data_IF_110582516908
#
_entry.id   IF_110582516908
#
_cell.length_a   1.000
_cell.length_b   1.000
_cell.length_c   1.000
_cell.angle_alpha   90.00
_cell.angle_beta   90.00
_cell.angle_gamma   90.00
#
_symmetry.space_group_name_H-M   'P 1'
#
loop_
_entity.id
_entity.type
_entity.pdbx_description
1 polymer ?
#
# COMPACT_ATOMS: atom_id res chain seq x y z
N UNK A 1 -26.29 -17.64 24.51
CA UNK A 1 -26.34 -16.70 23.59
C UNK A 1 -25.57 -17.19 22.05
N UNK A 2 -26.29 -17.87 20.61
CA UNK A 2 -25.47 -17.98 19.70
C UNK A 2 -25.85 -16.20 19.07
N UNK A 3 -23.97 -16.17 18.43
CA UNK A 3 -23.84 -15.30 17.79
C UNK A 3 -24.08 -15.15 16.66
N UNK A 4 -25.14 -13.75 16.77
CA UNK A 4 -25.68 -13.54 14.64
C UNK A 4 -24.41 -13.47 14.06
N UNK A 5 -24.57 -14.21 13.53
CA UNK A 5 -23.34 -14.32 11.88
C UNK A 5 -23.44 -13.08 11.26
N UNK A 6 -22.86 -12.25 11.68
CA UNK A 6 -23.31 -10.57 10.68
C UNK A 6 -23.19 -11.03 9.17
N UNK A 7 -24.30 -11.05 8.96
CA UNK A 7 -23.95 -10.99 7.04
C UNK A 7 -23.52 -10.02 6.65
N UNK A 8 -22.84 -10.42 5.62
CA UNK A 8 -22.12 -9.84 4.28
C UNK A 8 -20.62 -9.19 4.93
N UNK A 9 -19.20 -9.22 5.64
CA UNK A 9 -18.06 -8.57 5.85
C UNK A 9 -17.94 -9.54 3.53
N UNK A 10 -18.45 -8.96 2.62
CA UNK A 10 -18.32 -8.79 1.30
C UNK A 10 -16.89 -7.90 1.16
N UNK A 11 -15.92 -8.46 0.56
CA UNK A 11 -15.12 -7.81 -0.55
C UNK A 11 -15.60 -6.26 -0.54
N UNK A 12 -16.94 -6.06 -1.08
CA UNK A 12 -17.56 -5.49 -1.33
C UNK A 12 -17.56 -4.15 -0.30
N UNK A 13 -17.68 -4.47 0.89
CA UNK A 13 -17.61 -3.67 2.20
C UNK A 13 -16.44 -2.99 2.19
N UNK A 14 -15.31 -3.91 2.26
CA UNK A 14 -14.23 -3.31 2.13
C UNK A 14 -13.65 -2.82 1.38
N UNK A 15 -13.91 -2.72 0.09
CA UNK A 15 -13.31 -1.50 -1.14
C UNK A 15 -14.33 -0.58 -0.69
N UNK A 16 -14.99 -0.10 -0.10
CA UNK A 16 -15.79 1.15 -0.15
C UNK A 16 -15.27 1.94 1.49
N UNK A 17 -14.67 1.19 2.52
CA UNK A 17 -14.31 1.31 3.59
C UNK A 17 -12.52 1.94 3.62
N UNK A 18 -11.93 1.67 2.89
CA UNK A 18 -10.44 1.89 2.54
C UNK A 18 -10.09 3.39 2.73
N UNK A 19 -8.94 3.51 3.21
CA UNK A 19 -7.82 3.46 3.93
C UNK A 19 -8.32 2.64 5.06
N UNK A 20 -7.51 1.48 6.09
CA UNK A 20 -7.54 1.15 7.27
C UNK A 20 -6.74 1.56 7.99
N UNK A 21 -6.55 2.14 9.16
CA UNK A 21 -5.69 1.49 10.28
C UNK A 21 -4.89 0.57 11.07
N UNK A 22 -6.34 -0.53 11.21
CA UNK A 22 -6.45 -1.65 11.62
C UNK A 22 -6.62 -2.30 10.83
N UNK A 23 -6.66 -3.74 10.10
CA UNK A 23 -7.26 -4.23 9.47
C UNK A 23 -8.58 -5.24 10.00
N UNK A 24 -10.00 -5.22 9.42
CA UNK A 24 -10.74 -5.70 9.65
C UNK A 24 -10.79 -7.08 10.71
N UNK A 25 -11.30 -7.24 12.05
CA UNK A 25 -11.05 -8.25 12.53
C UNK A 25 -11.39 -9.51 11.95
N UNK A 26 -12.88 -9.15 10.93
CA UNK A 26 -13.43 -10.52 10.37
C UNK A 26 -12.68 -10.88 9.11
N UNK A 27 -11.63 -10.30 8.52
CA UNK A 27 -10.75 -10.64 7.55
C UNK A 27 -10.05 -12.15 8.46
N UNK A 28 -9.59 -11.83 9.64
CA UNK A 28 -8.71 -12.96 10.25
C UNK A 28 -9.75 -14.16 10.50
N UNK A 29 -11.28 -13.88 10.67
CA UNK A 29 -12.15 -15.06 10.71
C UNK A 29 -12.16 -15.47 9.24
N UNK A 30 -11.89 -14.80 8.27
CA UNK A 30 -12.21 -15.40 6.96
C UNK A 30 -11.07 -16.20 6.60
N UNK A 31 -9.90 -15.59 6.45
CA UNK A 31 -8.44 -15.84 6.16
C UNK A 31 -7.81 -17.28 6.59
N UNK A 32 -8.84 -18.20 7.10
CA UNK A 32 -8.69 -19.62 7.71
C UNK A 32 -7.65 -20.49 6.41
N UNK A 33 -6.45 -20.99 7.15
CA UNK A 33 -5.95 -21.92 6.43
C UNK A 33 -6.40 -22.79 4.78
N UNK A 34 -7.87 -23.02 5.04
CA UNK A 34 -8.69 -23.73 3.90
C UNK A 34 -8.86 -23.00 2.97
N UNK A 35 -9.01 -21.57 2.96
CA UNK A 35 -9.41 -21.19 1.90
C UNK A 35 -8.71 -20.78 0.77
N UNK A 36 -8.78 -21.12 -0.48
CA UNK A 36 -7.46 -20.95 -1.68
C UNK A 36 -7.19 -19.29 -1.58
N UNK A 37 -7.58 -18.24 -1.20
CA UNK A 37 -7.17 -17.38 -1.35
C UNK A 37 -7.61 -16.30 -1.15
N UNK A 38 -7.22 -15.71 0.36
CA UNK A 38 -7.44 -14.45 1.01
C UNK A 38 -6.99 -13.36 0.82
N UNK A 39 -8.38 -12.78 0.73
CA UNK A 39 -7.90 -10.73 0.56
C UNK A 39 -6.42 -10.43 0.90
N UNK A 40 -5.99 -9.89 0.19
CA UNK A 40 -4.85 -9.40 -0.05
C UNK A 40 -4.61 -7.77 0.43
N UNK A 41 -3.78 -7.10 1.59
CA UNK A 41 -3.62 -5.95 2.06
C UNK A 41 -2.46 -5.44 1.83
N UNK A 42 -2.11 -4.52 1.38
CA UNK A 42 -1.16 -3.42 1.11
C UNK A 42 -0.57 -2.61 1.94
N UNK A 43 0.26 -2.43 3.23
CA UNK A 43 0.98 -1.51 3.66
C UNK A 43 1.37 -0.62 3.36
N UNK A 44 1.25 0.44 3.34
CA UNK A 44 1.88 2.03 2.33
C UNK A 44 1.26 3.27 2.44
N UNK A 45 1.87 4.02 1.81
CA UNK A 45 1.65 5.54 2.03
C UNK A 45 0.76 5.78 0.80
N UNK A 46 -0.03 6.49 0.37
CA UNK A 46 -1.05 7.09 -0.44
C UNK A 46 -0.47 7.59 -0.98
N UNK A 47 -0.34 8.09 -2.42
CA UNK A 47 0.02 9.20 -3.01
C UNK A 47 -1.49 10.02 -3.70
N UNK A 48 -1.81 11.22 -2.80
CA UNK A 48 -2.87 12.01 -3.29
C UNK A 48 -3.57 11.98 -4.88
N UNK A 49 -4.74 11.86 -5.21
CA UNK A 49 -5.01 12.68 -5.85
C UNK A 49 -5.74 13.97 -6.39
N UNK A 50 -4.96 14.38 -6.76
CA UNK A 50 -4.63 16.04 -7.15
C UNK A 50 -6.41 16.58 -8.49
N UNK A 51 -7.12 15.90 -8.58
CA UNK A 51 -7.96 16.34 -9.53
C UNK A 51 -8.16 15.60 -10.95
N UNK A 52 -6.10 15.21 -11.22
CA UNK A 52 -6.03 14.92 -12.41
C UNK A 52 -4.72 14.05 -12.26
N UNK A 53 -4.93 13.02 -13.18
CA UNK A 53 -3.59 12.00 -13.13
C UNK A 53 -2.23 13.09 -13.56
N UNK A 54 -2.17 14.07 -14.36
CA UNK A 54 -0.98 15.13 -14.81
C UNK A 54 -0.53 15.33 -13.48
N UNK A 55 -1.69 16.45 -11.94
CA UNK A 55 -0.97 17.13 -11.07
C UNK A 55 -0.78 16.27 -10.30
N UNK A 56 -1.23 15.02 -10.16
CA UNK A 56 -0.98 13.53 -9.05
C UNK A 56 0.39 13.03 -9.68
N UNK A 57 1.10 13.27 -10.89
CA UNK A 57 2.42 12.93 -11.32
C UNK A 57 3.07 13.76 -10.96
N UNK A 58 2.83 14.78 -11.04
CA UNK A 58 4.14 16.35 -10.57
C UNK A 58 4.43 15.88 -9.40
N UNK A 59 4.18 15.33 -8.13
CA UNK A 59 4.59 15.18 -6.98
C UNK A 59 5.95 13.77 -7.14
N UNK A 60 5.46 13.11 -8.05
CA UNK A 60 6.84 12.07 -8.23
C UNK A 60 7.80 12.61 -9.20
N UNK A 61 7.41 13.58 -9.77
CA UNK A 61 8.63 13.67 -11.18
C UNK A 61 9.15 15.11 -10.08
N UNK A 62 8.62 15.98 -9.05
CA UNK A 62 8.99 16.45 -8.27
C UNK A 62 10.43 15.58 -7.05
N UNK A 63 9.75 14.96 -6.36
CA UNK A 63 10.96 13.80 -6.00
C UNK A 63 11.89 12.98 -6.84
N UNK A 64 11.37 12.72 -8.00
CA UNK A 64 12.36 12.34 -8.68
C UNK A 64 13.50 13.65 -8.77
N UNK A 65 13.31 14.55 -9.20
CA UNK A 65 14.43 16.20 -9.47
C UNK A 65 15.30 16.12 -8.27
N UNK A 66 14.36 16.01 -7.18
CA UNK A 66 15.55 15.50 -5.61
C UNK A 66 16.33 14.17 -5.34
N UNK A 67 16.71 13.43 -5.78
CA UNK A 67 17.32 12.52 -6.44
C UNK A 67 18.33 12.90 -6.30
N UNK A 68 19.56 12.74 -5.61
CA UNK A 68 20.92 12.83 -6.04
C UNK A 68 21.37 12.95 -7.54
N UNK A 69 22.31 13.50 -8.20
CA UNK A 69 22.27 13.28 -9.68
C UNK A 69 23.44 12.02 -9.80
N UNK A 70 24.21 11.63 -8.86
CA UNK A 70 25.17 10.51 -9.06
C UNK A 70 24.37 9.18 -8.51
N UNK A 71 23.29 8.61 -9.10
CA UNK A 71 22.22 8.29 -8.83
C UNK A 71 21.75 7.58 -10.30
N UNK A 72 22.15 6.65 -11.38
CA UNK A 72 21.66 6.64 -12.63
C UNK A 72 19.88 6.65 -12.85
N UNK A 73 19.30 6.58 -11.68
CA UNK A 73 17.87 6.42 -11.76
C UNK A 73 17.68 7.96 -11.64
N UNK A 74 18.19 9.13 -11.19
CA UNK A 74 17.41 10.22 -11.46
C UNK A 74 17.39 11.14 -13.01
N UNK A 75 17.97 9.75 -13.86
CA UNK A 75 17.68 10.53 -15.22
C UNK A 75 15.91 9.74 -15.94
N UNK A 76 15.54 11.45 -15.56
CA UNK A 76 13.96 11.07 -15.87
C UNK A 76 13.71 10.59 -17.26
N UNK A 77 14.76 10.84 -18.49
CA UNK A 77 14.42 9.98 -19.67
C UNK A 77 14.90 8.51 -19.73
N UNK A 78 15.37 8.46 -18.76
CA UNK A 78 15.98 6.95 -18.65
C UNK A 78 14.52 5.63 -17.46
N UNK A 79 14.17 6.29 -16.63
CA UNK A 79 13.77 5.85 -15.62
C UNK A 79 12.13 6.53 -15.43
N UNK A 80 11.17 6.37 -15.05
CA UNK A 80 9.85 6.38 -14.85
C UNK A 80 9.65 7.32 -13.13
N UNK A 81 9.50 8.21 -12.49
CA UNK A 81 9.44 8.69 -11.17
C UNK A 81 9.30 7.61 -10.59
N UNK A 82 8.03 7.02 -10.81
CA UNK A 82 7.96 5.56 -9.35
C UNK A 82 9.35 4.78 -9.11
N UNK A 83 9.38 4.23 -10.27
CA UNK A 83 10.87 3.19 -10.89
C UNK A 83 12.03 4.04 -9.79
N UNK A 84 12.40 5.17 -10.00
CA UNK A 84 13.40 5.85 -9.72
C UNK A 84 13.46 6.22 -8.16
N UNK A 85 12.13 6.54 -7.36
CA UNK A 85 11.74 6.55 -6.31
C UNK A 85 12.08 5.27 -5.29
N UNK A 86 11.34 3.94 -5.80
CA UNK A 86 11.22 2.61 -5.47
C UNK A 86 12.57 2.95 -5.00
N UNK A 87 13.34 2.60 -6.06
CA UNK A 87 15.26 2.44 -6.06
C UNK A 87 15.66 3.25 -5.46
N UNK A 88 15.52 4.50 -4.99
CA UNK A 88 16.59 5.44 -3.90
C UNK A 88 16.14 4.88 -2.46
N UNK A 89 14.84 4.97 -2.42
CA UNK A 89 14.14 4.57 -1.45
C UNK A 89 14.97 2.81 -0.81
N UNK A 90 14.93 2.16 -1.67
CA UNK A 90 15.59 0.90 -0.97
C UNK A 90 17.53 1.08 -0.74
N UNK A 91 17.78 1.98 -1.71
CA UNK A 91 18.83 2.17 -1.52
C UNK A 91 19.35 3.08 -0.30
N UNK A 92 18.63 3.54 0.68
CA UNK A 92 18.52 4.47 1.57
C UNK A 92 18.68 3.97 3.08
N UNK A 93 17.55 2.50 2.83
CA UNK A 93 17.09 1.69 4.20
C UNK A 93 18.34 0.63 4.32
N UNK A 94 18.93 0.35 5.17
CA UNK A 94 20.16 -0.48 5.76
C UNK A 94 19.18 -1.11 6.80
N UNK A 95 19.60 -2.39 6.47
CA UNK A 95 18.86 -3.14 7.76
C UNK A 95 18.67 -5.12 7.01
N UNK A 96 18.70 -6.54 7.77
CA UNK A 96 18.42 -7.31 7.65
C UNK A 96 16.98 -8.23 7.15
N UNK A 97 16.12 -7.02 7.06
CA UNK A 97 14.76 -7.58 6.66
C UNK A 97 15.08 -6.98 5.21
N UNK A 98 14.74 -8.44 4.58
CA UNK A 98 14.72 -7.90 2.60
C UNK A 98 13.08 -7.36 2.74
N UNK A 99 13.19 -5.93 2.73
CA UNK A 99 12.04 -5.09 2.16
C UNK A 99 12.12 -4.53 0.37
N UNK A 100 11.28 -4.66 0.07
CA UNK A 100 10.39 -4.00 -1.57
C UNK A 100 9.93 -3.00 -1.28
N UNK A 101 10.35 -1.72 -2.10
CA UNK A 101 9.09 -0.63 -1.88
C UNK A 101 8.74 -1.05 -3.65
N UNK A 102 7.23 -1.12 -3.34
CA UNK A 102 7.01 -1.17 -5.17
C UNK A 102 5.13 -0.55 -4.83
N UNK A 103 4.57 0.10 -6.41
CA UNK A 103 3.33 0.63 -5.97
C UNK A 103 2.40 -0.05 -6.29
N UNK A 104 1.56 -0.36 -6.18
CA UNK A 104 -0.02 -0.70 -6.47
C UNK A 104 -1.05 0.67 -7.00
N UNK A 105 -1.82 0.23 -8.06
CA UNK A 105 -3.19 1.01 -7.97
C UNK A 105 -4.13 0.62 -6.84
N UNK A 106 -5.00 1.16 -6.06
CA UNK A 106 -5.84 0.94 -5.04
C UNK A 106 -7.14 0.72 -5.57
N UNK A 107 -7.97 -0.28 -4.84
CA UNK A 107 -9.53 -0.38 -5.77
C UNK A 107 -10.21 0.95 -4.93
N UNK A 108 -11.12 0.83 -6.18
CA UNK A 108 -12.46 2.11 -5.60
C UNK A 108 -12.05 3.17 -4.43
N UNK A 109 -11.06 3.68 -4.67
CA UNK A 109 -10.84 4.74 -3.65
C UNK A 109 -10.51 5.95 -4.59
N UNK A 110 -11.25 7.23 -5.07
CA UNK A 110 -11.89 8.12 -5.67
C UNK A 110 -10.65 9.21 -5.05
N UNK A 111 -9.85 9.21 -4.12
CA UNK A 111 -8.41 10.25 -3.13
C UNK A 111 -7.58 10.02 -3.31
N UNK A 112 -7.07 8.51 -3.79
CA UNK A 112 -5.86 7.83 -3.93
C UNK A 112 -5.59 7.37 -5.40
N UNK A 113 -4.89 7.63 -5.90
CA UNK A 113 -4.48 7.61 -7.27
C UNK A 113 -3.81 6.05 -7.48
N UNK A 114 -2.50 5.76 -6.34
CA UNK A 114 -2.01 4.46 -6.34
C UNK A 114 -0.80 4.63 -5.00
N UNK A 115 -0.52 3.54 -4.29
CA UNK A 115 -0.11 3.75 -3.07
C UNK A 115 1.52 3.15 -3.38
N UNK A 116 2.89 3.59 -2.62
CA UNK A 116 4.02 2.87 -2.35
C UNK A 116 3.49 1.70 -1.14
N UNK A 117 3.85 0.59 -1.33
CA UNK A 117 3.48 -0.48 -0.26
C UNK A 117 5.21 -0.70 -0.21
N UNK A 118 4.92 -1.41 1.05
CA UNK A 118 6.43 -1.59 1.81
C UNK A 118 6.32 -3.20 2.47
N UNK A 119 4.76 -3.71 2.37
CA UNK A 119 4.35 -4.87 3.10
C UNK A 119 2.94 -5.27 2.30
N UNK A 120 3.03 -6.81 2.36
CA UNK A 120 1.72 -7.79 1.60
C UNK A 120 1.66 -8.15 3.07
N UNK A 121 0.36 -8.41 3.51
CA UNK A 121 -0.10 -9.42 4.31
C UNK A 121 -0.85 -10.47 4.04
N UNK A 122 -0.80 -11.26 2.85
CA UNK A 122 -1.11 -12.45 2.54
C UNK A 122 -1.49 -13.07 3.75
N UNK A 123 -0.84 -13.46 4.38
CA UNK A 123 -1.43 -14.07 5.68
C UNK A 123 -0.85 -13.58 6.80
N UNK A 124 -1.27 -12.80 7.28
CA UNK A 124 -0.62 -11.79 8.61
C UNK A 124 -1.70 -12.72 9.80
N UNK A 125 -0.84 -12.82 10.69
CA UNK A 125 -1.20 -13.85 12.56
C UNK A 125 -2.13 -12.56 13.05
N UNK A 126 -2.15 -11.81 12.99
CA UNK A 126 -3.05 -10.89 13.31
C UNK A 126 -3.69 -9.59 13.13
N UNK A 127 -4.64 -8.55 13.47
CA UNK A 127 -5.54 -7.80 12.67
C UNK A 127 -4.48 -6.50 13.16
N UNK A 128 -2.95 -6.46 13.36
CA UNK A 128 -2.58 -5.34 13.85
C UNK A 128 -0.83 -5.43 12.60
N UNK A 129 -0.52 -4.59 12.08
CA UNK A 129 1.25 -4.27 11.61
C UNK A 129 1.48 -4.96 12.66
N UNK A 130 3.12 -5.95 12.31
CA UNK A 130 4.15 -5.92 13.38
C UNK A 130 4.85 -4.95 13.77
N UNK A 131 5.13 -4.40 15.15
CA UNK A 131 5.87 -3.26 15.57
C UNK A 131 7.10 -2.89 14.33
N UNK A 132 8.17 -3.80 14.13
CA UNK A 132 9.00 -3.44 12.90
C UNK A 132 8.69 -3.07 11.90
N UNK A 133 7.18 -2.99 11.22
CA UNK A 133 7.11 -2.28 10.19
C UNK A 133 6.47 -1.17 10.26
N UNK A 134 6.51 -0.75 11.48
CA UNK A 134 5.99 1.10 11.89
C UNK A 134 7.54 1.45 11.76
N UNK A 135 8.59 1.15 12.73
CA UNK A 135 9.90 1.47 12.47
C UNK A 135 10.14 1.20 11.00
N UNK A 136 10.44 0.47 10.18
CA UNK A 136 10.58 0.59 8.56
C UNK A 136 9.77 2.26 7.81
N UNK A 137 8.47 1.98 8.15
CA UNK A 137 7.54 2.70 7.58
C UNK A 137 8.25 4.38 8.29
N UNK A 138 8.70 4.63 9.05
CA UNK A 138 9.31 5.62 9.89
C UNK A 138 10.56 6.21 9.23
N UNK A 139 11.30 5.22 8.71
CA UNK A 139 12.21 5.24 7.65
C UNK A 139 11.85 5.94 6.11
N UNK A 140 11.04 5.10 5.84
CA UNK A 140 10.62 5.69 4.59
C UNK A 140 10.08 6.80 4.40
N UNK A 141 9.23 6.70 5.47
CA UNK A 141 8.71 8.83 5.68
C UNK A 141 9.63 9.62 5.58
N UNK A 142 10.86 9.45 6.46
CA UNK A 142 11.86 9.98 6.53
C UNK A 142 12.75 9.76 5.19
N UNK A 143 12.90 9.19 4.22
CA UNK A 143 13.42 9.66 2.55
C UNK A 143 12.57 10.51 2.07
N UNK A 144 10.82 9.98 2.47
CA UNK A 144 10.17 10.88 1.29
C UNK A 144 10.22 12.16 1.43
N UNK A 145 10.66 12.64 2.68
CA UNK A 145 10.66 13.59 3.65
C UNK A 145 11.72 14.87 2.59
N UNK A 146 13.19 13.80 2.59
CA UNK A 146 14.28 13.82 1.96
C UNK A 146 13.78 14.88 0.52
N UNK A 147 13.18 13.78 -0.05
CA UNK A 147 12.69 14.11 -1.30
C UNK A 147 11.97 15.06 -1.47
N UNK A 148 11.57 15.96 -0.90
CA UNK A 148 10.72 16.92 -0.60
C UNK A 148 8.86 16.51 -1.25
N UNK A 149 8.74 15.54 0.07
CA UNK A 149 7.37 14.89 -0.05
C UNK A 149 6.99 14.86 1.42
N UNK A 150 6.31 15.78 1.58
CA UNK A 150 5.30 15.24 2.96
C UNK A 150 4.45 14.30 2.97
N UNK A 151 4.75 12.63 2.65
CA UNK A 151 4.11 11.56 2.77
C UNK A 151 2.69 11.80 4.22
N UNK A 152 1.86 11.10 3.86
CA UNK A 152 0.55 10.90 4.78
C UNK A 152 1.27 9.95 5.66
N UNK A 153 0.22 9.39 6.54
CA UNK A 153 0.40 8.31 7.50
C UNK A 153 0.29 7.00 6.66
N UNK A 154 1.27 5.91 6.71
CA UNK A 154 1.18 4.93 6.02
C UNK A 154 -0.45 3.94 6.59
N UNK A 155 -1.32 3.57 5.60
CA UNK A 155 -2.48 2.54 6.27
C UNK A 155 -2.41 1.52 5.13
N UNK A 156 -3.40 0.55 5.73
CA UNK A 156 -3.82 -0.82 4.95
C UNK A 156 -4.62 -0.48 3.74
N UNK A 157 -4.21 -1.06 2.42
CA UNK A 157 -5.72 -0.76 1.37
C UNK A 157 -5.54 -2.04 0.72
N UNK A 158 -6.53 -2.38 0.16
CA UNK A 158 -7.07 -3.50 -0.43
C UNK A 158 -5.91 -4.00 -1.98
N UNK A 159 -5.79 -4.88 -1.99
CA UNK A 159 -4.64 -5.09 -3.57
C UNK A 159 -5.54 -5.30 -4.27
N UNK A 160 -5.38 -4.61 -5.53
CA UNK A 160 -6.06 -4.43 -7.09
C UNK A 160 -6.36 -5.57 -7.36
N UNK A 161 -5.37 -6.84 -7.19
CA UNK A 161 -5.41 -8.08 -7.91
C UNK A 161 -6.97 -8.66 -7.03
N UNK A 162 -7.66 -8.12 -6.32
CA UNK A 162 -8.74 -8.76 -5.72
C UNK A 162 -9.86 -8.49 -6.74
N UNK A 163 -9.71 -7.16 -7.74
CA UNK A 163 -11.10 -6.82 -8.42
C UNK A 163 -11.84 -7.84 -8.92
N UNK A 164 -11.13 -9.11 -9.61
CA UNK A 164 -11.21 -10.21 -10.36
C UNK A 164 -12.91 -10.73 -9.44
N UNK A 165 -12.93 -10.68 -8.07
CA UNK A 165 -13.27 -11.49 -7.35
C UNK A 165 -14.59 -10.69 -6.73
N UNK A 166 -15.95 -11.10 -7.59
CA UNK A 166 -17.44 -10.56 -7.34
C UNK A 166 -17.91 -10.43 -6.18
N UNK A 167 -18.86 -9.76 -5.58
CA UNK A 167 -19.94 -9.89 -4.37
C UNK A 167 -20.72 -11.75 -4.54
N UNK A 168 -20.29 -12.06 -5.53
CA UNK A 168 -21.14 -13.63 -5.67
C UNK A 168 -20.04 -14.64 -5.86
N UNK A 169 -18.72 -14.34 -6.14
CA UNK A 169 -17.66 -15.23 -5.46
C UNK A 169 -16.91 -14.91 -4.39
N UNK A 170 -17.84 -14.02 -3.48
CA UNK A 170 -17.31 -13.31 -2.22
C UNK A 170 -17.59 -14.43 -0.80
N UNK A 171 -16.53 -15.21 -0.74
CA UNK A 171 -16.40 -15.96 0.20
C UNK A 171 -17.54 -16.93 1.50
N UNK A 172 -18.74 -17.00 0.57
CA UNK A 172 -19.49 -18.31 1.42
C UNK A 172 -19.18 -19.60 1.04
#
# INVERSE_FOLDING_TARGET
>A
MRAQRNEKLTLGYMRDHQPFDILPEEYFACAMPDRAEPPSFLYGFAVPFRGTFTASMEILRDMQRKIPAKYDWSDRKKYKSIDAICRYVESRIEGDIEFRVRQSLVDCNPDTLFIFYIYNSWMPRQPQAPEWLFELAGKVTQVFGDLGWKAPEPKWYIDNYMRAYDDSLDFN
#
